data_IF_541203785069
#
_entry.id   IF_541203785069
#
_cell.length_a   1.000
_cell.length_b   1.000
_cell.length_c   1.000
_cell.angle_alpha   90.00
_cell.angle_beta   90.00
_cell.angle_gamma   90.00
#
_symmetry.space_group_name_H-M   'P 1'
#
loop_
_entity.id
_entity.type
_entity.pdbx_description
1 polymer ?
#
# COMPACT_ATOMS: atom_id res chain seq x y z
N UNK A 1 30.77 -41.09 37.99
CA UNK A 1 30.67 -39.98 38.99
C UNK A 1 29.90 -38.70 37.94
N UNK A 2 28.85 -38.39 38.09
CA UNK A 2 28.12 -37.53 37.69
C UNK A 2 27.96 -37.62 36.46
N UNK A 3 26.09 -38.31 35.86
CA UNK A 3 25.71 -37.84 34.81
C UNK A 3 25.21 -36.21 34.73
N UNK A 4 25.76 -35.35 33.99
CA UNK A 4 24.85 -34.00 33.97
C UNK A 4 23.48 -33.85 32.43
N UNK A 5 22.46 -34.37 33.57
CA UNK A 5 21.57 -34.08 32.32
C UNK A 5 21.40 -32.86 32.48
N UNK A 6 21.54 -32.06 31.41
CA UNK A 6 20.83 -30.68 31.27
C UNK A 6 19.54 -31.06 30.55
N UNK A 7 18.36 -30.15 31.33
CA UNK A 7 16.90 -30.57 30.96
C UNK A 7 16.96 -29.49 30.10
N UNK A 8 16.50 -29.62 28.76
CA UNK A 8 15.86 -29.27 27.66
C UNK A 8 15.14 -28.71 28.16
N UNK A 9 14.59 -27.31 28.31
CA UNK A 9 13.78 -26.45 28.45
C UNK A 9 13.24 -25.92 27.64
N UNK A 10 12.10 -26.80 26.58
CA UNK A 10 11.85 -26.03 25.87
C UNK A 10 10.75 -25.43 25.62
N UNK A 11 10.48 -23.58 25.66
CA UNK A 11 9.41 -22.78 26.14
C UNK A 11 9.34 -22.72 24.57
N UNK A 12 7.93 -24.08 24.38
CA UNK A 12 6.56 -23.86 23.32
C UNK A 12 6.37 -21.63 23.73
N UNK A 13 6.99 -21.09 23.29
CA UNK A 13 6.20 -19.44 23.39
C UNK A 13 4.69 -19.93 22.12
N UNK A 14 4.08 -20.48 22.36
CA UNK A 14 2.35 -19.67 21.70
C UNK A 14 2.23 -18.62 21.73
N UNK A 15 2.56 -18.07 20.69
CA UNK A 15 1.87 -16.86 20.25
C UNK A 15 0.78 -16.60 19.49
N UNK A 16 -0.40 -16.34 20.67
CA UNK A 16 -1.61 -16.03 20.65
C UNK A 16 -1.75 -15.21 18.85
N UNK A 17 -2.25 -16.19 18.50
CA UNK A 17 -2.74 -15.44 16.68
C UNK A 17 -4.36 -14.65 16.85
N UNK A 18 -4.14 -13.47 17.57
CA UNK A 18 -5.03 -12.77 17.75
C UNK A 18 -4.86 -11.32 17.18
N UNK A 19 -6.03 -11.22 16.15
CA UNK A 19 -6.19 -9.87 15.30
C UNK A 19 -6.79 -8.99 16.27
N UNK A 20 -5.64 -7.93 16.23
CA UNK A 20 -6.13 -6.94 17.18
C UNK A 20 -7.49 -6.08 16.18
N UNK A 21 -8.31 -6.27 16.85
CA UNK A 21 -10.29 -5.78 16.23
C UNK A 21 -9.44 -3.91 16.39
N UNK A 22 -9.66 -3.88 14.99
CA UNK A 22 -9.42 -1.91 14.48
C UNK A 22 -7.59 -1.88 14.56
N UNK A 23 -6.78 -2.50 14.14
CA UNK A 23 -5.95 -2.53 13.87
C UNK A 23 -5.75 -2.97 11.97
N UNK A 24 -4.65 -2.29 11.12
CA UNK A 24 -4.49 -2.99 9.75
C UNK A 24 -4.27 -4.04 10.18
N UNK A 25 -5.15 -4.67 8.94
CA UNK A 25 -5.27 -6.22 8.46
C UNK A 25 -4.78 -6.34 7.23
N UNK A 26 -3.92 -7.51 6.94
CA UNK A 26 -3.98 -7.30 5.06
C UNK A 26 -4.95 -7.96 4.59
N UNK A 27 -5.30 -7.38 3.23
CA UNK A 27 -6.39 -7.70 2.34
C UNK A 27 -5.76 -7.40 1.38
N UNK A 28 -6.60 -8.43 -0.14
CA UNK A 28 -6.46 -8.67 -0.95
C UNK A 28 -6.16 -7.15 -1.90
N UNK A 29 -5.19 -7.41 -2.53
CA UNK A 29 -4.65 -6.04 -3.48
C UNK A 29 -5.89 -5.63 -4.30
N UNK A 30 -6.50 -6.62 -5.12
CA UNK A 30 -7.17 -6.61 -5.95
C UNK A 30 -8.84 -6.05 -4.95
N UNK A 31 -9.24 -5.98 -4.06
CA UNK A 31 -10.36 -4.96 -3.67
C UNK A 31 -10.71 -4.03 -3.97
N UNK A 32 -11.83 -4.06 -4.48
CA UNK A 32 -12.00 -2.93 -4.94
C UNK A 32 -12.30 -1.30 -4.43
N UNK A 33 -12.04 -1.70 -2.98
CA UNK A 33 -11.85 -0.25 -2.07
C UNK A 33 -10.51 -0.11 -2.19
N UNK A 34 -9.51 -1.10 -1.93
CA UNK A 34 -8.07 -0.80 -2.47
C UNK A 34 -7.40 -0.24 -3.61
N UNK A 35 -8.65 -0.85 -4.43
CA UNK A 35 -8.16 -0.72 -6.71
C UNK A 35 -8.77 1.34 -6.37
N UNK A 36 -9.77 1.62 -5.65
CA UNK A 36 -10.29 2.12 -5.71
C UNK A 36 -9.74 3.69 -4.88
N UNK A 37 -8.95 3.46 -3.74
CA UNK A 37 -7.86 3.94 -3.02
C UNK A 37 -7.12 4.29 -3.80
N UNK A 38 -6.13 2.99 -4.33
CA UNK A 38 -4.57 3.47 -5.32
C UNK A 38 -5.04 4.68 -6.16
N UNK A 39 -5.98 4.22 -6.93
CA UNK A 39 -6.41 5.08 -8.47
C UNK A 39 -6.65 6.26 -7.98
N UNK A 40 -7.10 6.98 -6.53
CA UNK A 40 -6.81 8.22 -6.31
C UNK A 40 -5.64 8.77 -5.71
N UNK A 41 -5.10 7.57 -4.86
CA UNK A 41 -3.39 8.36 -4.21
C UNK A 41 -2.65 8.24 -5.26
N UNK A 42 -2.45 8.11 -6.25
CA UNK A 42 -1.77 7.97 -7.95
C UNK A 42 -2.20 8.89 -8.67
N UNK A 43 -3.03 9.72 -8.61
CA UNK A 43 -4.05 10.86 -9.16
C UNK A 43 -3.29 11.90 -8.36
N UNK A 44 -3.49 11.69 -7.38
CA UNK A 44 -2.57 12.88 -5.90
C UNK A 44 -1.42 12.69 -6.25
N UNK A 45 -0.79 11.82 -6.31
CA UNK A 45 0.80 12.09 -6.97
C UNK A 45 1.13 12.16 -8.10
N UNK A 46 0.62 12.11 -9.21
CA UNK A 46 0.74 12.86 -10.47
C UNK A 46 0.03 13.95 -10.28
N UNK A 47 -0.59 14.61 -9.64
CA UNK A 47 -0.93 16.16 -9.48
C UNK A 47 -0.07 16.91 -8.89
N UNK A 48 0.80 16.50 -7.47
CA UNK A 48 1.48 16.85 -7.10
C UNK A 48 3.48 16.93 -7.23
N UNK A 49 3.56 15.64 -8.13
CA UNK A 49 4.90 15.84 -8.87
C UNK A 49 5.09 16.73 -9.97
N UNK A 50 6.17 17.13 -9.87
CA UNK A 50 6.82 18.31 -10.92
C UNK A 50 7.30 17.43 -12.30
N UNK A 51 7.24 15.96 -12.34
CA UNK A 51 7.44 15.56 -13.49
C UNK A 51 6.54 15.67 -14.65
N UNK A 52 6.67 16.09 -16.09
CA UNK A 52 6.00 16.29 -17.14
C UNK A 52 5.24 14.81 -17.29
N UNK A 53 5.26 13.81 -17.35
CA UNK A 53 5.47 12.50 -17.13
C UNK A 53 4.37 12.02 -16.02
N UNK A 54 3.67 10.80 -16.49
CA UNK A 54 2.66 10.68 -15.58
C UNK A 54 3.02 9.15 -14.81
N UNK A 55 3.05 8.99 -13.70
CA UNK A 55 3.81 7.67 -13.03
C UNK A 55 2.72 6.79 -12.69
N UNK A 56 2.84 5.36 -13.04
CA UNK A 56 1.92 4.26 -12.87
C UNK A 56 2.41 3.42 -11.63
N UNK A 57 1.78 2.02 -11.42
CA UNK A 57 1.79 1.25 -10.22
C UNK A 57 2.49 0.17 -11.52
N UNK A 58 3.38 -0.12 -11.03
CA UNK A 58 4.12 -1.62 -11.34
C UNK A 58 3.10 -2.47 -10.69
N UNK A 59 3.39 -2.86 -9.43
CA UNK A 59 3.08 -3.48 -8.56
C UNK A 59 2.49 -3.07 -7.20
N UNK A 60 1.37 -3.51 -6.73
CA UNK A 60 0.88 -3.71 -5.21
C UNK A 60 1.91 -4.63 -4.58
N UNK A 61 2.59 -4.17 -3.52
CA UNK A 61 3.87 -5.11 -2.66
C UNK A 61 2.78 -5.62 -1.48
N UNK A 62 1.86 -5.01 -0.96
CA UNK A 62 1.18 -5.09 0.00
C UNK A 62 -0.16 -3.73 0.09
N UNK A 63 -1.49 -4.71 0.64
CA UNK A 63 -2.46 -3.71 0.87
C UNK A 63 -3.04 -4.34 2.28
N UNK A 64 -3.19 -3.01 2.99
CA UNK A 64 -4.11 -3.24 4.29
C UNK A 64 -5.20 -1.99 4.29
N UNK A 65 -6.09 -2.78 5.33
CA UNK A 65 -7.10 -2.34 5.56
C UNK A 65 -7.55 -1.81 6.96
N UNK A 66 -7.65 -0.89 7.95
CA UNK A 66 -8.08 -0.45 9.07
C UNK A 66 -9.22 0.48 9.39
N UNK A 67 -10.42 -0.12 9.69
CA UNK A 67 -11.57 0.60 10.58
C UNK A 67 -11.69 0.93 11.27
N UNK A 68 -12.21 2.54 10.89
CA UNK A 68 -11.92 3.58 11.70
C UNK A 68 -13.09 4.80 11.58
N UNK A 69 -13.31 5.61 11.98
CA UNK A 69 -14.39 6.55 10.93
C UNK A 69 -14.36 6.37 9.91
N UNK A 70 -14.49 5.66 9.32
CA UNK A 70 -14.04 5.18 8.16
C UNK A 70 -13.51 3.86 7.59
N UNK A 71 -12.78 3.57 5.99
CA UNK A 71 -11.70 2.80 6.14
C UNK A 71 -10.69 3.09 5.79
N UNK A 72 -9.22 3.24 6.42
CA UNK A 72 -8.12 3.69 6.04
C UNK A 72 -7.70 2.16 5.49
N UNK A 73 -6.68 2.53 3.83
CA UNK A 73 -6.10 1.57 2.98
C UNK A 73 -4.61 2.06 3.14
N UNK A 74 -4.26 0.82 3.57
CA UNK A 74 -2.64 1.42 3.33
C UNK A 74 -2.00 0.31 2.33
N UNK A 75 -0.76 1.62 1.45
CA UNK A 75 -0.87 0.63 0.57
C UNK A 75 0.97 0.74 0.04
N UNK A 76 1.27 -0.17 -0.26
CA UNK A 76 2.81 -0.37 -0.30
C UNK A 76 2.76 -0.50 -1.68
N UNK A 77 3.20 0.04 -2.60
CA UNK A 77 3.18 -0.50 -4.35
C UNK A 77 5.19 0.33 -4.69
N UNK A 78 4.81 -0.76 -6.15
CA UNK A 78 6.39 0.09 -6.70
C UNK A 78 5.38 0.84 -7.37
N UNK A 79 6.65 1.96 -7.68
CA UNK A 79 6.16 2.86 -8.81
C UNK A 79 7.08 2.97 -9.99
N UNK A 80 6.70 3.47 -11.24
CA UNK A 80 7.59 3.83 -11.98
C UNK A 80 6.50 4.86 -13.41
N UNK A 81 7.56 5.47 -14.44
CA UNK A 81 7.15 6.40 -15.22
C UNK A 81 7.01 5.81 -16.29
N UNK A 82 5.60 6.36 -16.88
CA UNK A 82 5.33 6.08 -17.65
C UNK A 82 5.24 6.89 -19.26
N UNK A 83 5.27 5.75 -19.89
CA UNK A 83 5.41 7.06 -21.74
C UNK A 83 4.42 8.21 -21.66
N UNK A 84 3.27 8.31 -21.31
CA UNK A 84 2.24 9.14 -21.19
C UNK A 84 3.05 10.58 -20.19
N UNK A 85 2.59 11.93 -21.13
CA UNK A 85 2.79 12.70 -20.35
C UNK A 85 1.54 13.35 -19.93
N UNK A 86 1.51 14.54 -18.57
CA UNK A 86 0.10 14.91 -18.02
C UNK A 86 -0.82 15.78 -18.84
N UNK A 87 -0.32 15.80 -19.96
CA UNK A 87 -1.12 17.04 -20.73
C UNK A 87 -1.50 15.99 -21.62
N UNK A 88 -1.78 14.53 -21.92
CA UNK A 88 -2.87 14.42 -23.25
C UNK A 88 -3.46 13.19 -22.33
N UNK A 89 -4.73 13.32 -22.93
CA UNK A 89 -5.29 12.17 -22.36
C UNK A 89 -5.39 11.64 -23.38
N UNK A 90 -4.85 10.27 -22.44
CA UNK A 90 -4.88 8.90 -23.16
C UNK A 90 -5.00 7.65 -22.05
N UNK A 91 -5.66 6.58 -22.97
CA UNK A 91 -6.36 5.92 -21.52
C UNK A 91 -5.59 4.90 -21.71
N UNK A 92 -4.21 4.36 -22.14
CA UNK A 92 -3.45 3.68 -22.13
C UNK A 92 -2.31 4.04 -22.19
N UNK A 93 -1.13 3.46 -20.89
CA UNK A 93 -0.24 4.48 -20.23
C UNK A 93 0.96 3.54 -19.50
N UNK A 94 1.68 3.12 -20.54
CA UNK A 94 2.48 1.64 -20.55
C UNK A 94 4.15 2.32 -19.57
N UNK A 95 4.15 1.35 -18.49
CA UNK A 95 5.03 1.96 -17.98
C UNK A 95 6.20 2.16 -19.18
N UNK A 96 7.10 2.71 -18.75
CA UNK A 96 8.64 3.24 -19.80
C UNK A 96 9.71 2.40 -19.16
N UNK A 97 10.24 1.51 -20.26
CA UNK A 97 11.36 0.71 -19.95
C UNK A 97 12.61 0.75 -19.61
N UNK A 98 13.20 1.65 -19.46
CA UNK A 98 14.17 2.78 -18.57
C UNK A 98 14.30 2.83 -17.45
N UNK A 99 12.70 2.92 -17.11
CA UNK A 99 12.19 4.12 -16.21
C UNK A 99 12.89 3.08 -14.65
N UNK A 100 13.20 4.27 -13.42
CA UNK A 100 13.55 4.10 -12.33
C UNK A 100 12.63 3.46 -11.54
N UNK A 101 12.44 1.99 -10.95
CA UNK A 101 11.73 1.99 -10.08
C UNK A 101 12.06 2.54 -8.77
N UNK A 102 10.67 2.66 -7.73
CA UNK A 102 11.34 3.36 -6.55
C UNK A 102 9.86 2.95 -5.98
N UNK A 103 9.69 3.00 -4.49
CA UNK A 103 8.60 2.11 -3.56
C UNK A 103 7.81 3.57 -2.90
N UNK A 104 6.50 3.52 -3.17
CA UNK A 104 5.88 4.26 -2.44
C UNK A 104 4.87 3.48 -1.26
N UNK A 105 4.32 4.70 0.12
CA UNK A 105 3.70 3.64 0.74
C UNK A 105 2.40 4.92 0.66
N UNK A 106 1.12 4.63 0.65
CA UNK A 106 0.29 5.04 0.66
C UNK A 106 -0.77 5.15 1.47
N UNK A 107 -1.34 6.02 2.00
CA UNK A 107 -2.48 5.88 2.98
C UNK A 107 -3.67 6.80 2.90
N UNK A 108 -4.48 5.79 2.46
CA UNK A 108 -6.18 6.50 1.66
C UNK A 108 -7.23 6.57 3.12
N UNK A 109 -7.70 7.46 3.52
CA UNK A 109 -8.88 6.97 4.35
C UNK A 109 -10.03 7.62 3.12
N UNK A 110 -10.98 6.43 3.59
CA UNK A 110 -12.23 6.71 2.66
C UNK A 110 -13.78 6.42 3.72
N UNK A 111 -14.59 7.69 3.54
CA UNK A 111 -15.94 7.96 4.15
C UNK A 111 -16.98 7.77 3.40
N UNK A 112 -17.47 6.15 2.82
CA UNK A 112 -18.65 6.34 1.54
C UNK A 112 -19.52 6.76 1.99
N UNK A 113 -20.34 6.99 3.42
CA UNK A 113 -20.93 7.81 3.90
C UNK A 113 -21.37 9.57 3.82
N UNK A 114 -19.97 10.11 3.74
CA UNK A 114 -19.72 11.33 3.54
C UNK A 114 -19.23 11.28 2.25
N UNK A 115 -19.38 11.02 1.14
CA UNK A 115 -18.99 11.30 -0.13
C UNK A 115 -17.53 11.47 -0.03
N UNK A 116 -16.65 11.39 1.00
CA UNK A 116 -15.58 11.78 1.08
C UNK A 116 -13.79 10.79 1.36
N UNK A 117 -13.29 11.01 0.43
CA UNK A 117 -11.67 10.11 0.28
C UNK A 117 -10.76 11.51 0.15
N UNK A 118 -9.07 10.82 1.09
CA UNK A 118 -8.39 11.41 1.34
C UNK A 118 -7.07 10.80 1.69
N UNK A 119 -5.98 11.60 0.71
CA UNK A 119 -4.68 11.18 0.91
C UNK A 119 -4.16 11.45 2.35
N UNK A 120 -4.20 10.67 3.17
CA UNK A 120 -3.37 10.95 4.70
C UNK A 120 -2.29 11.08 4.91
N UNK A 121 -1.61 10.31 3.90
CA UNK A 121 0.27 9.51 4.00
C UNK A 121 0.48 9.16 2.53
N UNK A 122 1.37 9.74 2.28
CA UNK A 122 2.25 9.59 1.11
C UNK A 122 3.95 9.67 1.16
N UNK A 123 4.71 9.27 1.42
CA UNK A 123 6.26 8.80 1.46
C UNK A 123 6.10 7.84 0.37
N UNK A 124 7.74 8.32 -0.88
CA UNK A 124 8.18 7.79 -1.79
C UNK A 124 9.85 7.59 -1.46
N UNK A 125 9.83 6.18 -1.71
CA UNK A 125 11.72 6.17 -1.59
C UNK A 125 12.69 5.74 -2.72
#
# INVERSE_FOLDING_TARGET
MWKIGFPLLVVLFAVGLGSLVGGPEDIDPNDDGVQNALNFAVAQYNRGSNDMYQHGVVEVIKAQSQVVAGVKYIMTVKMARTSCRKSSANDQCPIQTDSKHYTCTFAVWSRVWLNDIQLVEMKCQ
#
